data_IF_699033227120
#
_entry.id   IF_699033227120
#
_cell.length_a   1.000
_cell.length_b   1.000
_cell.length_c   1.000
_cell.angle_alpha   90.00
_cell.angle_beta   90.00
_cell.angle_gamma   90.00
#
_symmetry.space_group_name_H-M   'P 1'
#
loop_
_entity.id
_entity.type
_entity.pdbx_description
1 polymer ?
#
# COMPACT_ATOMS: atom_id res chain seq x y z
N UNK A 1 27.83 -11.63 -26.30
CA UNK A 1 26.68 -11.33 -25.88
C UNK A 1 26.24 -12.65 -24.34
N UNK A 2 26.93 -12.84 -23.59
CA UNK A 2 26.35 -13.80 -22.54
C UNK A 2 25.56 -13.42 -21.62
N UNK A 3 23.74 -13.44 -21.92
CA UNK A 3 23.13 -13.18 -20.84
C UNK A 3 23.26 -13.92 -19.96
N UNK A 4 23.82 -13.58 -18.61
CA UNK A 4 23.96 -13.96 -17.31
C UNK A 4 22.35 -14.22 -16.82
N UNK A 5 22.13 -16.09 -16.38
CA UNK A 5 21.02 -16.36 -15.88
C UNK A 5 20.39 -15.53 -14.52
N UNK A 6 21.46 -14.99 -14.12
CA UNK A 6 21.37 -14.97 -12.45
C UNK A 6 20.54 -13.20 -12.57
N UNK A 7 20.24 -12.39 -13.77
CA UNK A 7 19.96 -11.01 -13.59
C UNK A 7 18.22 -11.03 -13.94
N UNK A 8 17.59 -11.95 -14.19
CA UNK A 8 16.50 -12.52 -14.49
C UNK A 8 15.79 -13.06 -13.08
N UNK A 9 16.41 -13.43 -12.16
CA UNK A 9 15.65 -14.05 -11.40
C UNK A 9 15.71 -13.18 -10.08
N UNK A 10 16.98 -12.02 -10.05
CA UNK A 10 16.91 -11.35 -9.14
C UNK A 10 15.98 -10.04 -9.40
N UNK A 11 15.70 -9.83 -10.33
CA UNK A 11 14.60 -8.97 -11.68
C UNK A 11 13.34 -9.54 -10.96
N UNK A 12 13.10 -11.05 -11.31
CA UNK A 12 11.28 -11.27 -10.71
C UNK A 12 11.32 -11.58 -9.23
N UNK A 13 12.38 -11.81 -7.90
CA UNK A 13 12.23 -11.81 -7.16
C UNK A 13 11.77 -10.39 -6.63
N UNK A 14 12.91 -9.65 -7.12
CA UNK A 14 12.40 -7.95 -6.56
C UNK A 14 11.26 -7.23 -7.10
N UNK A 15 10.45 -7.96 -8.47
CA UNK A 15 9.17 -7.29 -8.65
C UNK A 15 8.04 -8.26 -7.97
N UNK A 16 8.44 -9.35 -7.03
CA UNK A 16 7.42 -10.52 -6.67
C UNK A 16 7.45 -9.14 -5.13
N UNK A 17 8.36 -9.03 -4.85
CA UNK A 17 8.21 -8.22 -3.37
C UNK A 17 7.69 -7.09 -3.26
N UNK A 18 7.86 -6.15 -4.95
CA UNK A 18 7.19 -5.21 -4.65
C UNK A 18 5.53 -4.82 -4.69
N UNK A 19 5.51 -6.05 -5.25
CA UNK A 19 3.99 -6.13 -5.46
C UNK A 19 3.41 -7.15 -3.95
N UNK A 20 4.15 -7.29 -3.46
CA UNK A 20 3.45 -8.14 -1.94
C UNK A 20 3.81 -7.08 -1.29
N UNK A 21 4.61 -5.89 -1.06
CA UNK A 21 4.64 -4.70 -0.20
C UNK A 21 3.26 -3.68 -0.62
N UNK A 22 2.92 -3.58 -1.67
CA UNK A 22 1.47 -2.82 -2.39
C UNK A 22 0.69 -3.32 -1.96
N UNK A 23 0.55 -4.87 -2.15
CA UNK A 23 -0.78 -5.53 -1.14
C UNK A 23 -0.92 -5.63 0.06
N UNK A 24 0.46 -5.57 0.46
CA UNK A 24 0.22 -5.86 1.91
C UNK A 24 -0.19 -4.21 2.46
N UNK A 25 0.06 -3.38 1.95
CA UNK A 25 -0.20 -1.53 2.32
C UNK A 25 -1.83 -1.43 1.80
N UNK A 26 -2.45 -2.02 0.91
CA UNK A 26 -3.38 -1.63 0.46
C UNK A 26 -4.75 -2.21 1.46
N UNK A 27 -3.90 -3.84 1.86
CA UNK A 27 -4.95 -4.48 3.02
C UNK A 27 -5.05 -3.70 4.16
N UNK A 28 -3.69 -2.91 4.31
CA UNK A 28 -3.60 -2.69 5.78
C UNK A 28 -4.45 -1.52 6.16
N UNK A 29 -4.48 -0.51 4.87
CA UNK A 29 -5.00 0.90 4.89
C UNK A 29 -6.79 0.48 5.11
N UNK A 30 -7.18 -1.40 3.94
CA UNK A 30 -8.45 -1.19 4.38
C UNK A 30 -8.84 -1.55 6.17
N UNK A 31 -8.29 -1.85 6.25
CA UNK A 31 -8.38 -2.72 7.59
C UNK A 31 -8.22 -1.59 9.11
N UNK A 32 -7.32 -0.33 8.49
CA UNK A 32 -7.50 0.69 9.49
C UNK A 32 -8.83 1.72 8.83
N UNK A 33 -9.40 1.86 7.79
CA UNK A 33 -10.54 2.26 7.08
C UNK A 33 -11.87 1.59 7.57
N UNK A 34 -11.79 0.49 7.61
CA UNK A 34 -13.22 -0.64 8.25
C UNK A 34 -13.18 -0.37 9.99
N UNK A 35 -12.10 0.07 10.36
CA UNK A 35 -12.08 0.18 12.29
C UNK A 35 -12.06 1.39 12.45
N UNK A 36 -12.05 3.09 11.52
CA UNK A 36 -11.31 4.06 12.05
C UNK A 36 -12.66 4.75 12.17
N UNK A 37 -13.04 5.51 12.85
CA UNK A 37 -14.08 6.54 13.73
C UNK A 37 -13.30 7.63 13.87
N UNK A 38 -12.58 8.30 13.46
CA UNK A 38 -11.95 9.52 13.68
C UNK A 38 -12.09 10.02 12.53
N UNK A 39 -12.58 11.46 13.24
CA UNK A 39 -12.53 12.63 12.21
C UNK A 39 -13.98 13.19 11.54
N UNK A 40 -14.47 14.15 10.69
CA UNK A 40 -15.73 14.26 10.32
C UNK A 40 -15.39 13.26 8.71
N UNK A 41 -16.69 12.95 8.88
CA UNK A 41 -17.13 11.37 7.63
C UNK A 41 -16.56 13.15 6.26
N UNK A 42 -15.98 12.33 5.46
CA UNK A 42 -15.70 13.28 3.87
C UNK A 42 -16.05 12.42 2.87
N UNK A 43 -16.28 11.38 3.09
CA UNK A 43 -17.41 10.66 1.96
C UNK A 43 -18.38 9.24 2.69
N UNK A 44 -19.90 9.92 2.06
CA UNK A 44 -20.77 8.52 2.98
C UNK A 44 -20.59 7.25 1.29
N UNK A 45 -20.07 6.00 1.74
CA UNK A 45 -19.92 4.75 0.86
C UNK A 45 -21.17 4.13 1.04
N UNK A 46 -21.70 4.43 2.46
CA UNK A 46 -23.40 3.51 2.49
C UNK A 46 -23.99 4.40 4.06
N UNK A 47 -25.13 3.65 3.78
CA UNK A 47 -26.05 4.05 5.06
C UNK A 47 -25.16 4.32 6.27
N UNK A 48 -24.53 3.18 6.66
CA UNK A 48 -23.56 2.66 7.73
C UNK A 48 -22.10 2.94 8.04
N UNK A 49 -21.76 3.32 6.54
CA UNK A 49 -20.03 3.60 6.32
C UNK A 49 -19.47 4.89 5.63
N UNK A 50 -18.79 5.48 6.18
CA UNK A 50 -18.55 6.53 5.62
C UNK A 50 -16.70 6.59 5.63
N UNK A 51 -16.04 7.14 4.57
CA UNK A 51 -14.70 6.95 4.39
C UNK A 51 -14.51 8.44 5.42
N UNK A 52 -13.51 7.90 6.70
CA UNK A 52 -13.23 9.41 7.56
C UNK A 52 -11.97 10.04 7.38
N UNK A 53 -11.91 10.89 7.83
CA UNK A 53 -10.67 11.87 7.02
C UNK A 53 -9.57 11.20 7.79
N UNK A 54 -9.71 9.94 8.98
CA UNK A 54 -8.83 10.07 9.51
C UNK A 54 -8.29 8.39 8.69
N UNK A 55 -9.16 8.39 8.09
CA UNK A 55 -8.34 7.15 6.80
C UNK A 55 -7.63 7.55 5.67
N UNK A 56 -8.26 8.57 5.55
CA UNK A 56 -6.70 9.28 4.41
C UNK A 56 -5.61 9.64 4.89
N UNK A 57 -5.58 9.56 6.58
CA UNK A 57 -4.06 10.40 6.97
C UNK A 57 -3.67 9.11 7.12
N UNK A 58 -4.21 7.96 7.82
CA UNK A 58 -4.16 6.41 7.68
C UNK A 58 -3.46 5.99 6.00
N UNK A 59 -4.11 5.78 5.25
CA UNK A 59 -3.98 5.45 3.68
C UNK A 59 -2.64 6.42 3.06
N UNK A 60 -2.26 7.80 3.45
CA UNK A 60 -1.17 8.42 2.92
C UNK A 60 0.14 8.10 3.84
N UNK A 61 -0.11 7.65 5.24
CA UNK A 61 0.91 7.30 5.79
C UNK A 61 1.85 5.84 4.90
N UNK A 62 0.74 4.54 5.22
CA UNK A 62 0.87 3.97 4.53
C UNK A 62 1.35 3.68 3.28
N UNK A 63 0.80 4.16 2.29
CA UNK A 63 1.43 4.12 1.20
C UNK A 63 2.67 5.06 0.86
N UNK A 64 3.03 5.96 1.69
CA UNK A 64 4.29 6.62 1.70
C UNK A 64 5.31 5.76 2.47
N UNK A 65 5.02 4.91 3.11
CA UNK A 65 5.77 3.73 3.77
C UNK A 65 6.00 3.14 2.56
N UNK A 66 4.92 2.51 2.08
CA UNK A 66 5.38 1.30 0.53
C UNK A 66 5.84 2.69 -0.47
N UNK A 67 5.98 3.33 -0.86
CA UNK A 67 6.26 4.31 -1.78
C UNK A 67 7.97 4.13 -1.24
N UNK A 68 8.63 4.59 -0.18
CA UNK A 68 9.99 4.71 0.79
C UNK A 68 10.24 3.61 0.51
N UNK A 69 9.85 2.37 0.65
CA UNK A 69 10.35 1.02 0.31
C UNK A 69 10.31 0.95 -1.09
N UNK A 70 9.85 1.17 -2.07
CA UNK A 70 10.22 0.84 -3.27
C UNK A 70 11.08 1.72 -4.20
N UNK A 71 11.52 3.11 -3.61
CA UNK A 71 12.49 3.86 -3.75
C UNK A 71 13.44 3.39 -3.33
N UNK A 72 14.23 2.65 -2.20
CA UNK A 72 15.13 2.36 -1.53
C UNK A 72 15.24 0.68 -2.04
N UNK A 73 14.32 0.35 -2.91
CA UNK A 73 14.54 -1.33 -3.36
C UNK A 73 15.20 -0.69 -4.69
N UNK A 74 15.25 0.36 -5.37
CA UNK A 74 16.17 0.57 -6.67
C UNK A 74 17.52 0.44 -6.14
#
# INVERSE_FOLDING_TARGET
>A
MVEEPGGVVSGRRRRAFLVAVWVTATLLGLAVAATTRIGPVLLALTRNHGVHLGDLVAFAAIYGGALVVTLRSR
#
